data_IF_327100643292
#
_entry.id   IF_327100643292
#
_cell.length_a   1.000
_cell.length_b   1.000
_cell.length_c   1.000
_cell.angle_alpha   90.00
_cell.angle_beta   90.00
_cell.angle_gamma   90.00
#
_symmetry.space_group_name_H-M   'P 1'
#
loop_
_entity.id
_entity.type
_entity.pdbx_description
1 polymer ?
#
# COMPACT_ATOMS: atom_id res chain seq x y z
N UNK A 1 -3.00 -0.86 35.94
CA UNK A 1 -3.33 -2.44 35.38
C UNK A 1 -2.04 -2.87 34.21
N UNK A 2 -1.69 -3.55 34.34
CA UNK A 2 -0.43 -4.09 33.13
C UNK A 2 -0.81 -4.74 31.79
N UNK A 3 -2.38 -5.37 32.03
CA UNK A 3 -2.70 -6.57 30.84
C UNK A 3 -2.79 -5.28 29.80
N UNK A 4 -3.18 -4.19 29.72
CA UNK A 4 -3.64 -3.25 27.90
C UNK A 4 -2.07 -3.33 28.03
N UNK A 5 -0.76 -2.61 28.73
CA UNK A 5 0.31 -2.35 27.97
C UNK A 5 0.97 -3.57 27.32
N UNK A 6 0.71 -4.55 27.65
CA UNK A 6 0.98 -6.50 27.41
C UNK A 6 0.48 -6.39 26.12
N UNK A 7 -0.94 -5.86 26.09
CA UNK A 7 -1.93 -6.66 24.99
C UNK A 7 -1.33 -5.63 23.77
N UNK A 8 -1.09 -4.33 23.92
CA UNK A 8 -0.52 -3.37 23.24
C UNK A 8 0.78 -3.64 22.71
N UNK A 9 1.62 -4.19 23.45
CA UNK A 9 2.70 -4.48 23.24
C UNK A 9 2.75 -5.67 22.15
N UNK A 10 2.25 -6.75 22.32
CA UNK A 10 2.59 -7.88 21.64
C UNK A 10 1.54 -7.76 19.79
N UNK A 11 0.37 -6.95 20.09
CA UNK A 11 -0.35 -6.36 19.12
C UNK A 11 0.56 -5.37 18.06
N UNK A 12 1.42 -4.88 18.88
CA UNK A 12 2.42 -3.87 18.01
C UNK A 12 3.80 -4.87 17.13
N UNK A 13 3.95 -5.48 18.23
CA UNK A 13 4.80 -6.30 17.83
C UNK A 13 4.57 -7.61 16.41
N UNK A 14 2.71 -8.22 16.60
CA UNK A 14 2.35 -9.11 15.49
C UNK A 14 2.55 -8.05 14.00
N UNK A 15 1.98 -6.57 14.49
CA UNK A 15 1.79 -5.86 13.43
C UNK A 15 3.22 -5.87 13.35
N UNK A 16 4.76 -5.56 13.55
CA UNK A 16 5.70 -5.54 12.84
C UNK A 16 6.30 -6.66 11.92
N UNK A 17 5.99 -8.25 12.60
CA UNK A 17 6.31 -9.25 12.02
C UNK A 17 5.36 -9.59 10.83
N UNK A 18 4.68 -9.27 10.65
CA UNK A 18 3.94 -8.83 9.67
C UNK A 18 4.02 -7.66 8.28
N UNK A 19 4.64 -6.50 8.59
CA UNK A 19 5.01 -5.84 7.82
C UNK A 19 6.29 -6.06 7.51
N UNK A 20 7.12 -6.50 8.63
CA UNK A 20 8.87 -6.98 7.72
C UNK A 20 8.77 -8.26 7.14
N UNK A 21 7.87 -9.25 7.25
CA UNK A 21 7.60 -10.14 5.94
C UNK A 21 6.87 -9.63 4.50
N UNK A 22 6.64 -8.40 4.42
CA UNK A 22 5.87 -8.03 3.24
C UNK A 22 7.59 -7.32 2.91
N UNK A 23 7.97 -5.71 3.96
CA UNK A 23 9.52 -5.47 3.96
C UNK A 23 10.13 -6.56 2.79
N UNK A 24 10.53 -7.49 3.24
CA UNK A 24 11.65 -8.86 2.98
C UNK A 24 11.17 -8.99 1.51
N UNK A 25 9.67 -9.56 0.85
CA UNK A 25 8.93 -9.97 0.29
C UNK A 25 9.29 -9.04 -1.35
N UNK A 26 9.25 -7.44 -0.67
CA UNK A 26 8.97 -6.66 -1.47
C UNK A 26 9.23 -5.30 -0.78
N UNK A 27 10.92 -4.79 -0.68
CA UNK A 27 11.05 -3.91 0.07
C UNK A 27 10.63 -2.15 -0.96
N UNK A 28 9.95 -1.74 0.44
CA UNK A 28 9.66 -0.39 -0.08
C UNK A 28 9.76 0.96 1.44
N UNK A 29 10.08 2.10 0.87
CA UNK A 29 10.41 2.51 2.02
C UNK A 29 9.43 2.91 3.15
N UNK A 30 8.18 2.89 2.65
CA UNK A 30 7.45 3.21 3.44
C UNK A 30 6.97 2.18 4.39
N UNK A 31 6.59 0.69 4.06
CA UNK A 31 7.11 -0.36 4.99
C UNK A 31 8.39 -0.59 5.83
N UNK A 32 9.48 -0.03 5.85
CA UNK A 32 10.58 -0.05 6.69
C UNK A 32 10.19 1.31 7.61
N UNK A 33 9.50 2.47 7.59
CA UNK A 33 8.80 3.59 8.15
C UNK A 33 8.04 2.54 9.23
N UNK A 34 6.98 1.48 8.80
CA UNK A 34 5.93 1.50 9.64
C UNK A 34 6.51 0.24 10.32
N UNK A 35 7.43 -0.38 9.86
CA UNK A 35 7.99 -1.27 10.59
C UNK A 35 8.71 -0.92 11.74
N UNK A 36 9.63 0.29 11.93
CA UNK A 36 10.35 1.33 12.75
C UNK A 36 9.67 1.50 13.47
N UNK A 37 7.92 2.30 13.85
CA UNK A 37 7.39 2.70 14.08
C UNK A 37 6.55 1.33 14.70
N UNK A 38 6.33 0.34 14.46
CA UNK A 38 5.35 -0.96 15.63
C UNK A 38 6.51 -1.22 16.12
N UNK A 39 7.90 -1.49 16.06
CA UNK A 39 9.06 -1.99 17.15
C UNK A 39 9.13 -0.97 18.23
N UNK A 40 9.12 0.22 17.94
CA UNK A 40 8.79 1.51 18.82
C UNK A 40 7.87 1.51 19.40
N UNK A 41 6.80 0.95 18.94
CA UNK A 41 5.54 1.08 19.74
C UNK A 41 5.55 -0.18 20.56
N UNK A 42 6.21 -1.38 20.27
CA UNK A 42 6.31 -2.38 21.12
C UNK A 42 7.19 -2.76 22.02
N UNK A 43 8.40 -1.43 21.88
CA UNK A 43 9.33 -1.33 22.82
C UNK A 43 8.62 -0.69 24.14
N UNK A 44 7.98 0.85 23.70
CA UNK A 44 7.45 1.35 24.26
C UNK A 44 6.62 0.63 25.84
N UNK A 45 5.17 -0.16 24.78
CA UNK A 45 3.98 -0.90 25.51
C UNK A 45 4.94 -1.62 26.70
N UNK A 46 6.37 -2.68 26.00
CA UNK A 46 6.88 -3.70 26.98
C UNK A 46 7.48 -2.62 27.86
N UNK A 47 8.10 -1.67 27.83
CA UNK A 47 8.94 -1.17 28.82
C UNK A 47 8.00 -0.77 29.75
N UNK A 48 6.82 -0.02 29.36
CA UNK A 48 5.33 0.31 30.64
C UNK A 48 5.22 -1.17 31.44
N UNK A 49 5.25 -2.07 30.48
CA UNK A 49 4.15 -3.17 31.36
C UNK A 49 5.29 -3.60 32.23
N UNK A 50 7.00 -3.63 31.72
CA UNK A 50 7.77 -4.00 32.58
C UNK A 50 8.30 -3.18 33.89
N UNK A 51 7.76 -1.85 33.76
CA UNK A 51 8.21 -1.12 34.52
C UNK A 51 7.03 -1.49 35.83
N UNK A 52 6.04 -1.71 35.36
CA UNK A 52 4.72 -1.90 36.69
C UNK A 52 4.49 -3.05 37.27
N UNK A 53 5.30 -4.04 36.48
CA UNK A 53 5.54 -5.32 36.92
C UNK A 53 6.90 -5.73 37.60
N UNK A 54 7.35 -4.86 37.34
CA UNK A 54 9.79 -5.57 37.66
C UNK A 54 9.72 -4.35 38.58
N UNK A 55 9.07 -2.99 38.27
CA UNK A 55 9.88 -1.61 39.43
C UNK A 55 10.68 -0.84 38.15
N UNK A 56 10.37 0.35 38.06
CA UNK A 56 10.90 1.14 37.37
C UNK A 56 12.55 1.58 37.93
N UNK A 57 13.17 1.78 36.17
CA UNK A 57 14.32 1.92 36.68
C UNK A 57 14.74 3.31 35.63
N UNK A 58 15.89 4.00 35.82
CA UNK A 58 15.97 5.20 34.84
C UNK A 58 16.24 4.76 33.22
N UNK A 59 17.23 4.32 32.96
CA UNK A 59 17.25 3.33 31.48
C UNK A 59 15.94 3.13 30.95
N UNK A 60 15.10 2.23 31.96
CA UNK A 60 13.50 1.56 31.82
C UNK A 60 12.73 3.18 31.02
N UNK A 61 12.58 3.96 32.27
CA UNK A 61 11.89 5.27 31.70
C UNK A 61 12.42 5.74 30.24
N UNK A 62 13.83 6.24 30.60
CA UNK A 62 14.31 6.59 29.34
C UNK A 62 13.99 5.93 27.87
N UNK A 63 13.64 4.38 28.00
CA UNK A 63 13.74 3.27 27.04
C UNK A 63 12.00 4.23 26.71
N UNK A 64 11.24 4.09 27.41
CA UNK A 64 9.70 4.01 27.12
C UNK A 64 9.71 5.24 26.50
N UNK A 65 10.09 6.55 27.20
CA UNK A 65 9.86 8.14 26.46
C UNK A 65 10.80 8.09 25.42
N UNK A 66 11.48 7.63 25.18
CA UNK A 66 12.33 7.39 23.45
C UNK A 66 11.31 7.45 22.66
N UNK A 67 10.90 5.69 22.84
CA UNK A 67 10.47 4.77 22.02
C UNK A 67 8.74 5.49 21.59
N UNK A 68 8.18 5.46 22.76
CA UNK A 68 6.59 5.81 22.64
C UNK A 68 6.02 7.57 22.03
N UNK A 69 6.20 8.11 22.93
CA UNK A 69 5.32 9.45 23.19
C UNK A 69 5.46 10.51 21.92
N UNK A 70 6.66 10.05 20.67
CA UNK A 70 7.01 10.56 19.95
C UNK A 70 7.26 9.75 18.65
N UNK A 71 8.36 9.21 18.63
CA UNK A 71 8.72 8.90 17.22
C UNK A 71 7.75 7.99 16.59
N UNK A 72 6.90 6.92 17.84
CA UNK A 72 5.88 5.94 16.58
C UNK A 72 5.11 6.88 15.71
N UNK A 73 4.59 8.01 16.12
CA UNK A 73 3.63 9.18 15.42
C UNK A 73 4.63 9.56 14.32
N UNK A 74 5.94 10.12 14.64
CA UNK A 74 7.01 10.78 13.75
C UNK A 74 7.35 9.47 12.90
N UNK A 75 7.33 8.31 12.70
CA UNK A 75 7.35 7.16 11.28
C UNK A 75 6.52 6.77 10.86
N UNK A 76 5.25 6.61 11.49
CA UNK A 76 4.13 6.30 11.01
C UNK A 76 3.73 7.11 10.29
N UNK A 77 4.08 8.53 10.15
CA UNK A 77 3.92 9.69 9.26
C UNK A 77 4.70 9.75 7.94
N UNK A 78 6.07 9.43 8.40
CA UNK A 78 7.17 9.33 7.06
C UNK A 78 6.55 8.24 6.27
N UNK A 79 6.28 7.36 7.16
CA UNK A 79 5.83 6.22 6.11
C UNK A 79 4.02 6.16 5.16
N UNK A 80 3.22 6.87 5.85
CA UNK A 80 2.35 7.71 4.97
C UNK A 80 2.62 8.64 4.06
N UNK A 81 3.76 9.71 4.39
CA UNK A 81 4.09 10.66 2.95
C UNK A 81 5.00 9.92 1.93
N UNK A 82 5.04 8.65 2.50
CA UNK A 82 6.13 7.75 1.20
C UNK A 82 5.19 7.32 0.51
N UNK A 83 3.67 6.60 0.86
CA UNK A 83 2.72 6.47 0.06
C UNK A 83 1.89 7.32 -0.33
N UNK A 84 1.82 8.36 -0.04
CA UNK A 84 1.38 9.75 -0.62
C UNK A 84 2.15 10.38 -1.82
N UNK A 85 3.51 10.50 -1.59
CA UNK A 85 4.64 11.62 -2.32
C UNK A 85 6.08 10.24 -2.51
N UNK A 86 6.00 9.37 -3.17
CA UNK A 86 6.93 8.55 -3.26
C UNK A 86 8.18 8.95 -3.56
N UNK A 87 8.18 9.76 -4.71
CA UNK A 87 8.99 10.48 -5.74
C UNK A 87 10.34 11.40 -4.60
N UNK A 88 9.21 12.29 -4.12
CA UNK A 88 9.92 13.29 -3.48
C UNK A 88 10.43 13.07 -2.02
N UNK A 89 9.49 12.10 -1.45
CA UNK A 89 10.32 11.91 0.11
C UNK A 89 11.53 10.37 -0.35
N UNK A 90 11.89 10.13 -1.35
CA UNK A 90 12.90 9.36 -1.49
C UNK A 90 14.59 10.33 -1.22
N UNK A 91 14.51 11.40 -1.38
CA UNK A 91 15.73 12.69 -1.47
C UNK A 91 15.37 13.13 0.30
N UNK A 92 14.41 13.33 0.71
CA UNK A 92 14.04 13.88 2.33
C UNK A 92 14.17 13.30 3.23
N UNK A 93 13.04 12.49 2.79
CA UNK A 93 12.31 11.79 4.66
C UNK A 93 13.71 11.15 5.10
N UNK A 94 14.91 10.31 4.68
CA UNK A 94 15.40 9.36 5.14
C UNK A 94 16.54 11.17 6.17
N UNK A 95 16.96 12.18 5.68
CA UNK A 95 17.89 12.81 6.41
C UNK A 95 16.70 13.77 7.27
N UNK A 96 15.76 13.78 6.89
CA UNK A 96 14.43 14.02 7.96
C UNK A 96 14.41 13.12 9.33
N UNK A 97 14.29 12.04 9.19
CA UNK A 97 13.95 10.94 9.47
C UNK A 97 15.17 10.78 10.68
N UNK A 98 16.48 11.15 10.17
CA UNK A 98 17.40 10.58 10.91
C UNK A 98 17.68 12.42 12.18
N UNK A 99 18.00 13.73 11.59
CA UNK A 99 17.81 14.64 12.31
C UNK A 99 16.51 14.60 13.52
N UNK A 100 15.43 14.30 13.08
CA UNK A 100 14.53 13.90 13.80
C UNK A 100 14.41 13.16 14.97
N UNK A 101 14.85 11.71 14.86
CA UNK A 101 15.26 11.58 15.81
C UNK A 101 16.76 11.26 16.80
N UNK A 102 17.85 12.05 15.90
CA UNK A 102 18.84 12.57 16.74
C UNK A 102 18.71 14.17 17.89
N UNK A 103 17.44 14.60 17.42
CA UNK A 103 16.99 15.46 18.50
C UNK A 103 15.92 15.45 19.21
N UNK A 104 14.86 14.56 19.07
CA UNK A 104 14.45 13.78 20.16
C UNK A 104 14.99 13.21 21.41
N UNK A 105 15.82 12.27 20.35
CA UNK A 105 16.37 11.50 21.37
C UNK A 105 17.92 12.21 22.58
N UNK A 106 18.14 13.46 22.27
CA UNK A 106 19.17 14.11 23.42
C UNK A 106 18.25 15.01 23.90
N UNK A 107 17.24 15.38 23.74
CA UNK A 107 16.65 16.02 24.27
C UNK A 107 15.46 14.55 25.48
N UNK A 108 15.61 13.57 25.30
CA UNK A 108 14.96 12.48 26.13
C UNK A 108 16.88 12.32 27.07
N UNK A 109 17.31 12.06 26.91
CA UNK A 109 18.54 11.76 27.44
C UNK A 109 18.95 12.67 28.48
N UNK A 110 18.83 14.15 27.87
CA UNK A 110 19.37 15.27 28.76
C UNK A 110 18.44 15.42 29.91
N UNK A 111 16.57 15.12 29.26
CA UNK A 111 15.87 15.85 30.55
C UNK A 111 15.94 15.02 31.79
N UNK A 112 16.09 16.06 32.51
CA UNK A 112 16.10 15.53 34.00
C UNK A 112 14.83 14.63 34.85
N UNK A 113 15.41 13.37 35.56
CA UNK A 113 14.36 12.68 36.29
C UNK A 113 14.26 12.64 37.93
N UNK A 114 13.21 12.84 38.35
CA UNK A 114 12.93 13.06 40.26
C UNK A 114 13.30 11.13 40.14
N UNK A 115 14.35 11.04 41.01
CA UNK A 115 14.97 9.83 41.51
C UNK A 115 13.92 9.45 42.37
N UNK A 116 13.34 10.14 43.22
CA UNK A 116 12.47 9.61 44.43
C UNK A 116 10.93 9.79 44.12
N UNK A 117 10.63 9.97 42.33
CA UNK A 117 9.78 10.10 41.68
C UNK A 117 9.72 8.42 41.10
N UNK A 118 10.87 8.13 40.64
CA UNK A 118 10.88 7.01 39.74
C UNK A 118 9.94 5.69 39.47
N UNK A 119 10.09 5.73 41.78
CA UNK A 119 9.68 3.70 41.24
C UNK A 119 7.98 4.25 41.60
N UNK A 120 7.43 5.04 42.25
CA UNK A 120 5.83 5.69 42.41
C UNK A 120 5.18 5.92 40.60
N UNK A 121 5.95 6.86 39.98
CA UNK A 121 5.67 7.09 39.19
C UNK A 121 6.17 6.87 37.75
N UNK A 122 6.98 6.32 37.59
CA UNK A 122 7.69 5.28 36.22
C UNK A 122 8.32 6.70 35.36
N UNK A 123 7.60 6.58 33.94
CA UNK A 123 8.31 7.41 33.61
C UNK A 123 7.80 9.09 33.41
N UNK A 124 7.25 8.99 34.21
CA UNK A 124 6.68 10.81 34.74
C UNK A 124 7.27 10.92 35.22
N UNK A 125 8.33 10.33 36.00
CA UNK A 125 9.11 11.29 36.84
C UNK A 125 10.26 11.65 35.95
N UNK A 126 10.12 11.89 34.38
CA UNK A 126 11.00 12.59 33.46
C UNK A 126 10.22 14.32 33.66
N UNK A 127 11.31 14.98 33.59
CA UNK A 127 10.85 16.33 33.39
C UNK A 127 10.52 16.91 31.89
N UNK A 128 9.33 16.66 31.76
CA UNK A 128 8.52 16.69 30.21
C UNK A 128 8.61 18.24 30.05
N UNK A 129 9.07 19.06 30.64
CA UNK A 129 8.97 20.58 30.01
C UNK A 129 9.80 21.35 29.07
N UNK A 130 9.19 22.77 29.02
CA UNK A 130 10.75 23.25 27.86
C UNK A 130 10.59 22.27 26.33
N UNK A 131 11.68 22.04 25.66
CA UNK A 131 12.13 21.73 24.45
C UNK A 131 11.62 20.66 24.13
N UNK A 132 10.97 19.67 25.49
CA UNK A 132 10.92 18.96 25.23
C UNK A 132 9.25 18.34 25.44
N UNK A 133 8.51 19.74 25.52
CA UNK A 133 7.16 19.62 25.81
C UNK A 133 6.85 20.04 24.35
N UNK A 134 7.61 20.80 23.77
CA UNK A 134 7.45 21.37 22.27
C UNK A 134 7.31 20.66 21.29
N UNK A 135 8.41 19.63 21.36
CA UNK A 135 8.91 19.11 20.48
C UNK A 135 7.80 17.93 19.76
N UNK A 136 7.33 17.26 21.43
CA UNK A 136 6.63 16.44 21.44
C UNK A 136 4.91 16.67 20.79
N UNK A 137 4.40 17.74 21.28
CA UNK A 137 3.01 18.06 20.92
C UNK A 137 3.60 18.66 19.26
N UNK A 138 4.51 19.03 19.07
CA UNK A 138 4.76 19.42 17.18
C UNK A 138 4.51 18.05 16.57
N UNK A 139 5.60 16.98 17.10
CA UNK A 139 5.62 15.81 16.33
C UNK A 139 4.09 15.03 16.22
N UNK A 140 3.22 15.15 17.72
CA UNK A 140 2.18 14.20 17.26
C UNK A 140 0.94 15.17 16.94
N UNK A 141 0.88 16.56 16.92
CA UNK A 141 0.20 17.39 15.65
C UNK A 141 0.28 17.02 14.52
N UNK A 142 1.20 17.11 13.81
CA UNK A 142 1.69 17.57 12.62
C UNK A 142 1.82 15.97 12.21
N UNK A 143 2.27 14.83 12.75
CA UNK A 143 2.46 13.75 12.04
C UNK A 143 0.74 12.98 12.23
N UNK A 144 -0.10 13.27 13.78
CA UNK A 144 -0.96 12.74 13.56
C UNK A 144 -2.31 13.49 12.62
N UNK A 145 -2.09 14.58 11.99
CA UNK A 145 -2.73 15.41 10.76
C UNK A 145 -2.21 14.97 9.55
N UNK A 146 -0.73 14.76 9.25
CA UNK A 146 -0.51 13.54 8.10
C UNK A 146 -1.35 12.44 7.86
N UNK A 147 -0.93 11.44 9.16
CA UNK A 147 -1.44 10.45 9.20
C UNK A 147 -3.29 10.18 8.80
N UNK A 148 -3.70 10.82 9.15
CA UNK A 148 -4.94 11.59 9.80
C UNK A 148 -5.82 11.51 7.87
N UNK A 149 -4.85 12.83 7.38
CA UNK A 149 -5.24 13.50 6.45
C UNK A 149 -5.21 12.39 5.03
N UNK A 150 -3.62 11.66 5.40
CA UNK A 150 -3.58 10.41 4.29
C UNK A 150 -4.46 9.40 4.04
N UNK A 151 -4.40 9.04 5.04
CA UNK A 151 -5.99 7.69 5.32
C UNK A 151 -7.02 8.30 4.58
N UNK A 152 -7.61 9.46 5.26
CA UNK A 152 -8.86 9.86 4.91
C UNK A 152 -8.83 10.28 3.22
N UNK A 153 -8.07 10.89 3.03
CA UNK A 153 -8.00 11.27 1.33
C UNK A 153 -7.84 9.52 0.79
N UNK A 154 -7.34 8.76 1.29
CA UNK A 154 -7.28 7.12 0.78
C UNK A 154 -8.54 6.62 0.88
N UNK A 155 -9.28 7.07 1.87
CA UNK A 155 -10.82 6.60 2.10
C UNK A 155 -11.40 7.01 1.35
N UNK A 156 -11.56 8.76 1.31
CA UNK A 156 -12.51 9.37 -0.03
C UNK A 156 -12.08 8.33 -1.48
N UNK A 157 -10.69 8.23 -1.99
CA UNK A 157 -10.26 7.43 -3.36
C UNK A 157 -10.92 6.56 -3.66
N UNK A 158 -11.10 5.76 -2.67
CA UNK A 158 -11.54 3.77 -2.62
C UNK A 158 -12.94 4.18 -2.55
N UNK A 159 -13.51 4.97 -2.06
CA UNK A 159 -14.62 5.31 -1.98
C UNK A 159 -15.35 5.81 -3.39
N UNK A 160 -14.70 6.96 -4.15
CA UNK A 160 -15.23 7.35 -5.29
C UNK A 160 -15.21 5.87 -6.44
N UNK A 161 -14.63 5.31 -6.32
CA UNK A 161 -13.61 4.64 -7.06
C UNK A 161 -14.58 2.95 -7.57
N UNK A 162 -15.06 2.72 -6.00
CA UNK A 162 -15.96 1.69 -5.70
C UNK A 162 -14.89 0.24 -5.85
N UNK A 163 -14.01 0.18 -6.27
CA UNK A 163 -13.16 -1.34 -7.02
C UNK A 163 -11.93 -1.50 -5.31
N UNK A 164 -12.52 -0.77 -4.45
CA UNK A 164 -10.42 -1.60 -3.41
C UNK A 164 -11.95 -1.45 -2.08
N UNK A 165 -12.53 -2.41 -1.62
CA UNK A 165 -13.41 -2.64 -0.62
C UNK A 165 -12.94 -3.24 0.81
N UNK A 166 -11.55 -3.92 0.54
CA UNK A 166 -10.85 -4.21 1.14
C UNK A 166 -10.01 -2.94 1.71
N UNK A 167 -9.37 -2.28 1.45
CA UNK A 167 -8.50 -1.19 1.19
C UNK A 167 -8.72 -0.21 2.02
N UNK A 168 -10.62 -0.10 1.61
CA UNK A 168 -11.30 1.29 1.80
C UNK A 168 -11.95 0.62 3.24
N UNK A 169 -12.27 -0.71 4.09
CA UNK A 169 -12.40 -0.64 5.29
C UNK A 169 -10.87 -0.82 5.92
N UNK A 170 -10.19 -0.99 5.79
CA UNK A 170 -8.64 -1.10 6.25
C UNK A 170 -8.04 0.31 6.52
N UNK A 171 -8.46 1.06 5.42
CA UNK A 171 -7.98 2.43 5.92
C UNK A 171 -8.37 3.06 6.97
N UNK A 172 -10.57 3.13 6.97
CA UNK A 172 -11.21 3.36 8.11
C UNK A 172 -10.81 2.58 9.45
N UNK A 173 -10.45 1.38 9.11
CA UNK A 173 -9.87 0.65 10.56
C UNK A 173 -8.26 1.71 11.19
N UNK A 174 -7.81 1.85 10.46
CA UNK A 174 -6.37 2.24 11.24
C UNK A 174 -6.72 3.79 11.09
N UNK A 175 -7.16 4.80 10.19
CA UNK A 175 -7.86 6.19 10.64
C UNK A 175 -8.23 5.97 12.41
N UNK A 176 -9.43 5.40 12.80
CA UNK A 176 -10.24 5.08 13.79
C UNK A 176 -9.28 4.44 15.01
N UNK A 177 -8.17 3.76 14.47
CA UNK A 177 -7.36 3.48 15.68
C UNK A 177 -6.59 4.37 16.13
N UNK A 178 -5.67 4.99 14.79
CA UNK A 178 -4.79 6.11 14.94
C UNK A 178 -5.30 7.47 15.88
N UNK A 179 -6.95 8.00 15.54
CA UNK A 179 -7.54 8.55 16.37
C UNK A 179 -7.71 8.17 18.31
N UNK A 180 -7.90 6.75 17.74
CA UNK A 180 -7.79 6.71 19.69
C UNK A 180 -6.35 6.67 19.77
N UNK A 181 -5.80 6.14 19.55
CA UNK A 181 -4.28 6.29 20.40
C UNK A 181 -4.36 7.78 20.12
N UNK A 182 -4.26 8.80 19.46
CA UNK A 182 -3.75 9.85 19.72
C UNK A 182 -4.73 10.34 20.95
N UNK A 183 -5.67 10.05 20.66
CA UNK A 183 -6.84 10.81 22.31
C UNK A 183 -6.20 10.30 23.49
N UNK A 184 -5.88 9.03 23.11
CA UNK A 184 -4.72 8.49 24.77
C UNK A 184 -3.88 9.42 25.36
N UNK A 185 -3.41 9.81 24.13
CA UNK A 185 -2.20 10.62 24.53
C UNK A 185 -2.43 11.75 24.99
N UNK A 186 -3.41 12.63 24.24
CA UNK A 186 -4.47 13.61 24.46
C UNK A 186 -4.49 13.76 26.28
N UNK A 187 -5.34 12.63 26.70
CA UNK A 187 -5.27 12.70 28.10
C UNK A 187 -4.34 12.39 28.73
N UNK A 188 -3.07 12.26 28.79
CA UNK A 188 -2.19 12.40 29.64
C UNK A 188 -2.10 13.59 30.16
N UNK A 189 -2.42 14.57 29.46
CA UNK A 189 -1.86 16.19 29.54
C UNK A 189 -2.98 16.51 30.47
N UNK A 190 -3.84 15.74 30.50
CA UNK A 190 -5.38 16.10 31.24
C UNK A 190 -5.27 15.51 32.89
N UNK A 191 -3.83 14.79 33.34
CA UNK A 191 -3.69 13.88 34.47
C UNK A 191 -4.29 12.85 34.27
N UNK A 192 -4.84 12.21 32.60
CA UNK A 192 -5.91 10.82 33.11
C UNK A 192 -4.94 9.57 32.54
N UNK A 193 -3.63 9.39 33.13
CA UNK A 193 -2.47 8.45 32.69
C UNK A 193 -3.13 7.18 32.56
N UNK A 194 -3.87 6.93 33.64
CA UNK A 194 -4.72 5.28 33.72
C UNK A 194 -5.69 4.87 32.26
N UNK A 195 -5.79 5.87 31.38
CA UNK A 195 -6.40 5.75 30.41
C UNK A 195 -5.72 5.49 29.15
N UNK A 196 -5.00 6.02 29.07
CA UNK A 196 -3.34 5.59 28.10
C UNK A 196 -3.59 4.80 26.91
N UNK A 197 -3.61 3.36 27.75
CA UNK A 197 -3.22 2.07 27.46
C UNK A 197 -4.58 1.49 27.49
N UNK A 198 -5.67 1.73 27.76
CA UNK A 198 -6.76 1.39 27.24
C UNK A 198 -6.67 1.62 25.81
N UNK A 199 -7.18 3.25 25.87
CA UNK A 199 -6.88 4.18 24.33
C UNK A 199 -5.87 3.51 23.22
N UNK A 200 -4.77 2.91 24.00
CA UNK A 200 -3.89 2.15 23.02
C UNK A 200 -3.98 1.21 22.39
N UNK A 201 -4.67 0.31 23.63
CA UNK A 201 -5.00 -1.25 22.98
C UNK A 201 -5.89 -1.45 22.39
N UNK A 202 -6.88 -0.32 22.12
CA UNK A 202 -7.90 -0.66 21.24
C UNK A 202 -7.33 0.16 19.66
N UNK A 203 -6.50 1.01 20.28
CA UNK A 203 -6.10 1.97 18.77
C UNK A 203 -5.04 0.75 18.10
N UNK A 204 -4.45 0.60 18.85
CA UNK A 204 -3.54 -0.87 17.89
C UNK A 204 -3.64 -2.11 17.55
N UNK A 205 -5.17 -2.84 18.01
CA UNK A 205 -5.89 -3.68 17.68
C UNK A 205 -7.04 -3.33 16.29
N UNK A 206 -7.48 -1.98 16.32
CA UNK A 206 -8.08 -1.49 14.87
C UNK A 206 -7.09 -1.55 13.77
N UNK A 207 -5.98 -0.48 13.93
CA UNK A 207 -4.77 -0.43 13.54
C UNK A 207 -4.62 -1.72 12.95
N UNK A 208 -3.76 -2.80 13.51
CA UNK A 208 -3.59 -3.99 13.20
C UNK A 208 -4.96 -5.08 12.06
N UNK A 209 -5.56 -4.72 12.60
CA UNK A 209 -7.47 -5.10 12.19
C UNK A 209 -7.27 -4.65 10.66
N UNK A 210 -7.15 -3.08 10.59
CA UNK A 210 -6.96 -2.25 9.30
C UNK A 210 -6.01 -3.03 8.77
N UNK A 211 -4.99 -3.12 9.16
CA UNK A 211 -3.21 -3.43 8.22
C UNK A 211 -3.55 -4.91 7.74
N UNK A 212 -4.42 -5.83 8.68
CA UNK A 212 -4.91 -7.17 7.90
C UNK A 212 -5.60 -7.56 6.62
N UNK A 213 -6.37 -6.34 6.73
CA UNK A 213 -7.56 -6.18 5.98
C UNK A 213 -7.42 -5.74 4.61
N UNK A 214 -6.41 -4.56 4.74
CA UNK A 214 -5.55 -3.90 3.02
C UNK A 214 -5.18 -4.57 2.59
N UNK A 215 -4.74 -6.28 2.90
CA UNK A 215 -3.75 -7.27 2.36
C UNK A 215 -4.83 -8.17 1.77
N UNK A 216 -6.16 -7.84 1.85
CA UNK A 216 -6.94 -9.31 0.82
C UNK A 216 -7.48 -8.74 -0.13
N UNK A 217 -7.10 -9.62 -0.98
CA UNK A 217 -7.50 -9.21 -2.45
C UNK A 217 -8.97 -8.98 -2.52
N UNK A 218 -9.76 -8.23 -3.27
CA UNK A 218 -10.99 -7.78 -3.74
C UNK A 218 -11.52 -8.94 -4.04
N UNK A 219 -12.66 -9.65 -4.09
CA UNK A 219 -13.41 -10.22 -5.07
C UNK A 219 -13.38 -9.80 -6.31
N UNK A 220 -13.23 -10.68 -7.43
CA UNK A 220 -13.62 -10.68 -8.71
C UNK A 220 -14.87 -10.91 -8.98
N UNK A 221 -16.30 -10.43 -8.90
CA UNK A 221 -17.53 -10.06 -9.54
C UNK A 221 -17.17 -11.03 -10.61
N UNK A 222 -17.22 -12.11 -10.34
CA UNK A 222 -17.45 -13.18 -11.67
C UNK A 222 -18.85 -12.68 -12.27
N UNK A 223 -19.61 -11.93 -13.46
CA UNK A 223 -20.79 -12.19 -13.75
C UNK A 223 -21.25 -14.04 -13.64
N UNK A 224 -22.73 -13.72 -13.12
CA UNK A 224 -23.03 -15.65 -12.64
C UNK A 224 -23.84 -15.29 -14.34
N UNK A 225 -23.04 -16.01 -15.22
CA UNK A 225 -23.61 -16.95 -16.59
C UNK A 225 -24.71 -17.82 -16.28
N UNK A 226 -24.79 -18.67 -15.15
CA UNK A 226 -25.63 -19.63 -14.93
C UNK A 226 -27.32 -19.23 -14.64
N UNK A 227 -27.47 -18.03 -14.97
CA UNK A 227 -29.04 -17.51 -14.65
C UNK A 227 -29.61 -17.39 -16.33
N UNK A 228 -29.14 -18.24 -17.43
CA UNK A 228 -29.95 -18.04 -18.69
C UNK A 228 -29.80 -19.42 -19.62
N UNK A 229 -29.15 -20.83 -18.94
CA UNK A 229 -29.21 -21.96 -20.17
C UNK A 229 -29.97 -23.19 -18.28
N UNK A 230 -31.61 -23.15 -18.91
CA UNK A 230 -31.97 -23.87 -18.27
C UNK A 230 -33.25 -24.35 -19.74
N UNK A 231 -32.32 -24.88 -20.50
CA UNK A 231 -33.28 -25.54 -21.74
C UNK A 231 -32.55 -26.45 -23.23
N UNK A 232 -31.93 -27.76 -21.93
CA UNK A 232 -31.56 -28.73 -22.58
C UNK A 232 -32.56 -29.86 -23.47
N UNK A 233 -32.97 -29.31 -24.63
CA UNK A 233 -33.74 -30.18 -25.61
C UNK A 233 -32.61 -30.94 -26.26
N UNK A 234 -33.47 -32.64 -25.67
CA UNK A 234 -32.18 -33.91 -26.27
C UNK A 234 -32.27 -33.71 -27.95
N UNK A 235 -31.32 -33.37 -29.11
CA UNK A 235 -31.26 -33.85 -29.76
C UNK A 235 -30.48 -35.17 -30.07
N UNK A 236 -31.16 -35.54 -31.24
CA UNK A 236 -30.61 -37.60 -31.29
C UNK A 236 -29.37 -37.86 -31.70
N UNK A 237 -28.70 -38.55 -31.30
CA UNK A 237 -26.78 -39.20 -31.54
C UNK A 237 -26.52 -39.56 -32.96
N UNK A 238 -27.28 -38.78 -34.44
CA UNK A 238 -26.69 -39.17 -35.62
C UNK A 238 -26.25 -37.93 -36.56
N UNK A 239 -25.60 -36.99 -35.68
CA UNK A 239 -25.22 -36.24 -36.46
C UNK A 239 -23.58 -35.13 -35.74
N UNK A 240 -22.73 -36.42 -35.97
CA UNK A 240 -21.36 -35.93 -35.93
C UNK A 240 -20.92 -35.60 -37.13
N UNK A 241 -20.76 -34.04 -37.42
CA UNK A 241 -20.03 -33.50 -38.39
C UNK A 241 -18.93 -32.54 -37.20
N UNK A 242 -18.27 -32.56 -37.65
CA UNK A 242 -16.90 -31.61 -36.78
C UNK A 242 -17.11 -30.30 -36.66
N UNK A 243 -17.25 -29.31 -35.86
CA UNK A 243 -17.88 -28.00 -35.97
C UNK A 243 -17.26 -27.43 -34.64
N UNK A 244 -15.80 -26.62 -34.99
CA UNK A 244 -15.17 -25.71 -33.80
C UNK A 244 -16.17 -25.46 -33.10
N UNK A 245 -15.67 -25.16 -31.78
CA UNK A 245 -16.27 -24.19 -30.42
C UNK A 245 -15.34 -22.61 -31.23
N UNK A 246 -15.89 -21.82 -32.29
CA UNK A 246 -15.10 -20.70 -32.42
C UNK A 246 -16.09 -19.78 -31.08
N UNK A 247 -15.74 -19.24 -30.39
CA UNK A 247 -16.45 -18.72 -29.44
C UNK A 247 -17.00 -17.64 -30.18
N UNK A 248 -18.69 -17.29 -30.26
CA UNK A 248 -19.03 -16.88 -31.17
C UNK A 248 -18.15 -15.10 -30.69
N UNK A 249 -17.61 -14.75 -31.91
CA UNK A 249 -17.69 -13.20 -32.04
C UNK A 249 -18.92 -12.76 -31.99
N UNK A 250 -19.37 -11.84 -31.38
CA UNK A 250 -20.24 -10.78 -31.05
C UNK A 250 -19.63 -9.78 -32.33
N UNK A 251 -21.04 -9.53 -33.36
CA UNK A 251 -20.18 -8.31 -34.58
C UNK A 251 -20.37 -6.91 -34.37
N UNK A 252 -20.20 -6.86 -32.85
CA UNK A 252 -20.30 -5.42 -32.20
C UNK A 252 -18.73 -4.49 -32.53
N UNK A 253 -17.92 -4.49 -33.32
CA UNK A 253 -16.75 -4.17 -32.82
C UNK A 253 -16.49 -3.10 -32.53
N UNK A 254 -16.23 -2.52 -31.21
CA UNK A 254 -16.36 -1.29 -30.58
C UNK A 254 -15.78 -0.20 -31.51
N UNK A 255 -16.11 1.06 -31.20
CA UNK A 255 -15.19 2.32 -32.00
C UNK A 255 -13.79 2.15 -31.66
N UNK A 256 -13.31 1.86 -30.65
CA UNK A 256 -11.90 1.78 -30.21
C UNK A 256 -11.03 0.77 -30.94
N UNK A 257 -11.88 -0.57 -31.40
CA UNK A 257 -10.89 -1.38 -31.94
C UNK A 257 -11.25 -1.28 -33.66
N UNK A 258 -12.33 -0.43 -34.00
CA UNK A 258 -12.76 -0.12 -35.04
C UNK A 258 -10.90 0.83 -36.04
N UNK A 259 -11.19 1.62 -34.66
CA UNK A 259 -9.98 2.76 -35.25
C UNK A 259 -8.44 2.14 -35.13
N UNK A 260 -8.72 1.10 -34.25
CA UNK A 260 -7.12 0.58 -34.09
C UNK A 260 -6.63 -0.34 -35.66
N UNK A 261 -7.76 -1.33 -35.71
CA UNK A 261 -7.73 -1.85 -37.37
C UNK A 261 -7.14 -0.80 -38.46
N UNK A 262 -8.19 0.24 -38.20
CA UNK A 262 -8.28 0.93 -39.60
C UNK A 262 -6.41 1.27 -39.52
N UNK A 263 -5.74 2.35 -38.73
CA UNK A 263 -4.79 2.69 -38.58
C UNK A 263 -3.96 1.99 -38.81
N UNK A 264 -3.66 0.71 -37.90
CA UNK A 264 -2.57 -0.56 -38.16
C UNK A 264 -2.55 -0.96 -39.67
N UNK A 265 -3.66 -1.06 -40.38
CA UNK A 265 -3.67 -1.82 -41.39
C UNK A 265 -2.68 -0.55 -42.59
N UNK A 266 -3.12 0.86 -42.15
CA UNK A 266 -2.87 2.01 -43.55
C UNK A 266 -1.43 2.34 -43.22
N UNK A 267 -0.76 2.34 -41.89
CA UNK A 267 0.47 2.44 -41.57
C UNK A 267 1.09 1.80 -41.30
N UNK A 268 2.70 2.33 -41.58
CA UNK A 268 4.00 1.13 -41.55
C UNK A 268 5.55 1.61 -41.05
N UNK A 269 6.57 1.44 -40.59
CA UNK A 269 7.83 2.11 -40.15
C UNK A 269 7.41 3.32 -40.10
N UNK A 270 8.41 4.38 -40.21
CA UNK A 270 8.11 5.74 -39.64
C UNK A 270 7.12 6.63 -39.79
N UNK A 271 5.92 6.36 -40.56
CA UNK A 271 4.71 7.03 -40.58
C UNK A 271 4.10 6.37 -39.12
N UNK A 272 4.18 4.95 -39.11
CA UNK A 272 3.37 4.49 -37.79
C UNK A 272 3.86 5.33 -36.66
N UNK A 273 5.36 5.03 -36.45
CA UNK A 273 5.81 5.63 -35.08
C UNK A 273 5.44 6.96 -35.51
N UNK A 274 5.66 8.01 -35.62
CA UNK A 274 5.46 9.34 -36.29
C UNK A 274 3.70 9.57 -35.31
N UNK A 275 2.81 8.66 -36.08
CA UNK A 275 1.55 8.57 -35.55
C UNK A 275 1.28 8.28 -33.93
N UNK A 276 2.12 7.38 -33.41
CA UNK A 276 1.90 6.79 -32.17
C UNK A 276 2.61 7.78 -31.42
N UNK A 277 3.57 8.70 -31.58
CA UNK A 277 4.05 10.01 -30.83
C UNK A 277 3.56 10.92 -30.98
N UNK A 278 2.44 10.95 -31.90
CA UNK A 278 1.34 12.12 -31.55
C UNK A 278 0.26 11.92 -30.77
N UNK A 279 -0.12 10.34 -30.53
CA UNK A 279 -0.55 10.17 -29.13
C UNK A 279 0.31 10.33 -27.60
N UNK A 280 1.37 10.51 -27.58
CA UNK A 280 2.16 10.60 -26.57
C UNK A 280 2.85 9.15 -26.20
N UNK A 281 2.24 8.27 -27.54
CA UNK A 281 3.25 6.71 -27.29
C UNK A 281 4.62 7.01 -27.69
N UNK A 282 5.52 6.14 -27.18
CA UNK A 282 7.11 6.82 -27.55
C UNK A 282 7.32 4.51 -27.94
N UNK A 283 7.64 4.86 -28.92
CA UNK A 283 8.59 3.26 -29.19
C UNK A 283 9.76 2.97 -28.66
N UNK A 284 9.85 1.68 -27.79
CA UNK A 284 11.48 1.84 -27.06
C UNK A 284 11.72 0.47 -28.05
N UNK A 285 13.17 0.42 -28.49
CA UNK A 285 14.02 -0.05 -29.38
C UNK A 285 14.14 -1.38 -28.92
N UNK A 286 13.73 -1.59 -27.48
CA UNK A 286 13.87 -2.93 -27.34
C UNK A 286 13.01 -4.19 -27.92
N UNK A 287 14.08 -5.27 -28.48
CA UNK A 287 13.42 -6.38 -29.03
C UNK A 287 12.57 -7.30 -28.50
N UNK A 288 12.62 -7.30 -27.35
CA UNK A 288 12.46 -8.89 -26.61
C UNK A 288 11.08 -7.95 -25.72
N UNK A 289 9.89 -8.91 -25.49
CA UNK A 289 8.56 -9.14 -24.68
C UNK A 289 9.08 -9.40 -23.24
N UNK A 290 8.90 -8.66 -22.29
CA UNK A 290 8.58 -9.41 -20.76
C UNK A 290 7.39 -10.60 -20.91
N UNK A 291 7.21 -10.79 -20.11
CA UNK A 291 6.03 -11.89 -19.77
C UNK A 291 4.90 -11.44 -19.95
N UNK A 292 4.75 -10.24 -18.97
CA UNK A 292 3.73 -8.96 -18.93
C UNK A 292 3.45 -8.57 -20.09
N UNK A 293 4.13 -7.96 -21.06
CA UNK A 293 4.11 -7.69 -22.70
C UNK A 293 3.04 -8.42 -23.47
N UNK A 294 3.82 -10.16 -23.41
CA UNK A 294 2.88 -10.90 -23.89
C UNK A 294 2.15 -11.20 -23.91
N UNK A 295 1.44 -11.41 -22.57
CA UNK A 295 0.49 -11.45 -22.39
C UNK A 295 -1.17 -10.65 -22.47
N UNK A 296 -0.52 -9.03 -22.37
CA UNK A 296 -0.97 -8.17 -22.69
C UNK A 296 -1.70 -8.20 -24.53
N UNK A 297 0.09 -8.26 -25.35
CA UNK A 297 -0.40 -8.53 -26.49
C UNK A 297 -1.08 -9.88 -26.75
N UNK A 298 -1.04 -10.60 -26.68
CA UNK A 298 -1.88 -11.84 -26.88
C UNK A 298 -3.25 -11.16 -26.31
N UNK A 299 -4.08 -10.92 -25.28
CA UNK A 299 -5.21 -9.84 -25.18
C UNK A 299 -5.59 -9.33 -26.30
N UNK A 300 -4.89 -8.24 -26.34
CA UNK A 300 -5.49 -7.23 -27.56
C UNK A 300 -5.20 -7.92 -29.12
N UNK A 301 -4.32 -8.69 -29.10
CA UNK A 301 -4.73 -10.01 -30.62
C UNK A 301 -6.06 -10.54 -30.52
N UNK A 302 -6.23 -11.02 -29.31
CA UNK A 302 -7.77 -11.78 -29.55
C UNK A 302 -8.78 -10.80 -29.72
N UNK A 303 -8.68 -9.55 -29.48
CA UNK A 303 -10.00 -8.39 -29.75
C UNK A 303 -10.15 -7.84 -31.47
N UNK A 304 -8.57 -8.01 -31.61
CA UNK A 304 -8.81 -7.83 -32.91
C UNK A 304 -9.11 -8.16 -34.22
N UNK A 305 -9.92 -7.99 -35.27
CA UNK A 305 -10.15 -9.29 -36.38
C UNK A 305 -9.43 -9.78 -36.82
N UNK A 306 -10.15 -10.50 -38.12
CA UNK A 306 -8.86 -11.38 -38.65
C UNK A 306 -7.85 -10.49 -39.19
N UNK A 307 -8.27 -9.46 -40.08
CA UNK A 307 -7.13 -8.11 -40.53
C UNK A 307 -6.26 -7.85 -40.08
N UNK A 308 -6.74 -7.74 -38.62
CA UNK A 308 -5.65 -6.97 -37.79
C UNK A 308 -5.16 -7.51 -37.14
N UNK A 309 -5.33 -9.10 -36.75
CA UNK A 309 -4.82 -10.17 -36.57
C UNK A 309 -3.40 -10.33 -37.31
N UNK A 310 -3.65 -10.60 -38.07
CA UNK A 310 -2.25 -10.95 -39.62
C UNK A 310 -1.35 -9.11 -39.48
N UNK A 311 -1.66 -8.04 -39.40
CA UNK A 311 -0.52 -7.21 -39.51
C UNK A 311 -0.06 -6.89 -38.19
N UNK A 312 -0.81 -7.50 -36.82
CA UNK A 312 -0.51 -7.35 -35.43
C UNK A 312 0.66 -8.47 -35.31
N UNK A 313 0.67 -9.52 -36.18
CA UNK A 313 1.93 -10.82 -35.58
C UNK A 313 2.73 -10.32 -36.76
N UNK A 314 2.94 -9.55 -37.54
CA UNK A 314 3.31 -9.10 -39.00
C UNK A 314 4.47 -7.65 -37.81
N UNK A 315 3.91 -7.17 -37.05
CA UNK A 315 4.90 -6.30 -36.41
C UNK A 315 5.92 -6.73 -35.40
N UNK A 316 7.19 -5.40 -35.34
CA UNK A 316 8.11 -5.73 -34.68
C UNK A 316 7.50 -5.84 -33.23
N UNK A 317 8.12 -6.42 -32.12
CA UNK A 317 8.37 -6.20 -31.01
C UNK A 317 7.79 -4.91 -30.26
N UNK A 318 8.59 -3.80 -30.82
CA UNK A 318 8.44 -2.37 -30.02
C UNK A 318 6.66 -1.96 -30.58
N UNK A 319 6.72 -2.22 -32.01
CA UNK A 319 5.29 -1.56 -32.19
C UNK A 319 4.10 -2.38 -31.73
N UNK A 320 4.13 -3.80 -31.46
CA UNK A 320 3.22 -4.44 -30.55
C UNK A 320 3.04 -3.62 -29.29
N UNK A 321 4.42 -3.48 -28.55
CA UNK A 321 4.40 -3.22 -27.47
C UNK A 321 3.56 -1.85 -27.09
N UNK A 322 4.16 -0.12 -28.05
CA UNK A 322 3.53 0.58 -28.58
C UNK A 322 2.33 0.43 -28.48
N UNK A 323 1.08 -0.36 -29.46
CA UNK A 323 -0.12 -0.53 -29.74
C UNK A 323 -0.82 -1.12 -28.33
N UNK A 324 -0.04 -1.91 -27.59
CA UNK A 324 -0.53 -2.14 -26.11
C UNK A 324 -0.89 -1.19 -25.23
N UNK A 325 0.41 -0.53 -25.55
CA UNK A 325 0.18 0.90 -24.69
C UNK A 325 -1.22 1.60 -25.24
N UNK A 326 -1.08 2.51 -26.20
CA UNK A 326 -2.03 3.28 -26.77
C UNK A 326 -3.38 2.50 -26.26
N UNK A 327 -3.35 0.90 -27.03
CA UNK A 327 -5.03 0.61 -26.53
C UNK A 327 -5.33 0.35 -25.07
N UNK A 328 -4.31 0.81 -24.34
CA UNK A 328 -4.89 0.43 -22.72
C UNK A 328 -4.70 1.83 -21.89
N UNK A 329 -3.82 2.66 -21.78
CA UNK A 329 -3.65 3.79 -21.35
C UNK A 329 -4.40 5.31 -22.43
N UNK A 330 -4.33 4.87 -23.50
CA UNK A 330 -5.11 6.18 -24.17
C UNK A 330 -6.40 5.66 -24.77
N UNK A 331 -6.84 4.43 -25.17
CA UNK A 331 -8.20 4.21 -25.94
C UNK A 331 -8.78 3.30 -24.61
N UNK A 332 -8.65 2.98 -23.24
CA UNK A 332 -8.79 1.87 -22.30
C UNK A 332 -9.34 1.42 -22.67
N UNK A 333 -9.38 0.23 -23.71
CA UNK A 333 -9.75 -1.00 -23.90
C UNK A 333 -10.21 -1.73 -23.05
N UNK A 334 -11.73 -1.55 -22.58
CA UNK A 334 -11.62 -2.84 -21.36
C UNK A 334 -11.37 -4.26 -21.37
N UNK A 335 -10.11 -4.94 -21.92
CA UNK A 335 -9.89 -6.63 -21.90
C UNK A 335 -8.73 -5.88 -21.45
N UNK A 336 -7.85 -4.71 -21.95
CA UNK A 336 -6.48 -4.55 -21.64
C UNK A 336 -6.49 -3.88 -20.24
N UNK A 337 -7.59 -2.69 -19.35
CA UNK A 337 -7.62 -1.87 -18.43
C UNK A 337 -7.92 -2.23 -17.30
N UNK A 338 -8.49 -4.07 -17.30
CA UNK A 338 -9.08 -5.21 -16.37
C UNK A 338 -8.11 -5.40 -15.24
N UNK A 339 -7.02 -5.51 -15.38
CA UNK A 339 -5.88 -5.89 -14.37
C UNK A 339 -4.33 -5.35 -14.17
N UNK A 340 -4.67 -4.70 -13.03
CA UNK A 340 -3.21 -4.25 -12.42
C UNK A 340 -1.91 -5.13 -12.56
N UNK A 341 -1.11 -5.48 -13.55
CA UNK A 341 -0.03 -6.49 -13.64
C UNK A 341 1.27 -5.58 -13.06
N UNK A 342 0.93 -4.20 -13.03
CA UNK A 342 2.24 -3.43 -12.06
C UNK A 342 3.13 -3.97 -10.82
N UNK A 343 2.69 -4.89 -10.43
CA UNK A 343 2.48 -5.50 -9.31
C UNK A 343 3.62 -7.23 -9.81
N UNK A 344 3.31 -7.32 -11.21
CA UNK A 344 4.12 -8.57 -11.66
C UNK A 344 5.61 -8.30 -12.62
N UNK A 345 5.78 -7.29 -12.91
CA UNK A 345 7.03 -6.71 -13.34
C UNK A 345 8.39 -6.60 -12.27
N UNK A 346 8.17 -6.73 -11.63
CA UNK A 346 9.54 -6.80 -9.96
C UNK A 346 9.77 -8.15 -10.58
N UNK A 347 8.79 -9.27 -10.08
CA UNK A 347 9.49 -10.46 -10.01
C UNK A 347 10.11 -10.71 -11.31
N UNK A 348 10.04 -10.12 -12.14
CA UNK A 348 10.64 -10.60 -13.63
C UNK A 348 11.80 -10.04 -13.46
N UNK A 349 12.01 -9.15 -13.50
CA UNK A 349 13.29 -7.91 -13.46
C UNK A 349 14.70 -8.39 -12.19
N UNK A 350 14.00 -8.88 -11.26
CA UNK A 350 14.53 -9.32 -10.12
C UNK A 350 14.81 -10.79 -10.12
N UNK A 351 14.12 -11.53 -10.92
CA UNK A 351 14.75 -13.00 -11.27
C UNK A 351 16.28 -12.84 -12.93
N UNK A 352 15.83 -11.98 -13.43
CA UNK A 352 16.76 -12.12 -14.68
C UNK A 352 17.94 -11.59 -13.70
N UNK A 353 18.23 -10.75 -12.94
CA UNK A 353 19.80 -10.27 -12.52
C UNK A 353 20.33 -11.12 -11.17
N UNK A 354 19.42 -12.14 -11.09
CA UNK A 354 19.94 -13.35 -10.05
C UNK A 354 20.32 -14.47 -11.03
N UNK A 355 20.35 -14.51 -12.09
CA UNK A 355 20.68 -15.32 -13.12
C UNK A 355 21.43 -15.12 -13.91
N UNK A 356 22.17 -13.67 -13.67
CA UNK A 356 23.38 -13.13 -14.45
C UNK A 356 24.22 -12.65 -13.67
#
# INVERSE_FOLDING_TARGET
MVIFPIVSSVLAALCAIVISRDALRRPRADKRAWFIAFVLFALAAGADAWGRQLGWSEPLARLYYATGPALVVAFLAIGELYLLFPRQMGRFAPGAAILLTASWMTLVLDAPIDAARLQADGWEAIDRSGALRVMAITINSVGTTIIVGGLLWSVWRFWRTRTQRNRLIGCVLIVTGTLAVAMGGTLTRFGQYEYLYIAMSVGIALIFGGVVRTRRPDTAIVPNEDASVTGFSTVPASERVAVHSVAAYSEETTPELAFLTEKTMQRAGDDFRGWLASWSVALDDDPTMSRRDARQAWRLRRELPPAGRARFDEMTVPERRALVQLAADVLQLPALTRIDDSSREREESVRSSVNA
#
